data_IF_294573579274
#
_entry.id   IF_294573579274
#
_cell.length_a   1.000
_cell.length_b   1.000
_cell.length_c   1.000
_cell.angle_alpha   90.00
_cell.angle_beta   90.00
_cell.angle_gamma   90.00
#
_symmetry.space_group_name_H-M   'P 1'
#
loop_
_entity.id
_entity.type
_entity.pdbx_description
1 polymer ?
#
# COMPACT_ATOMS: atom_id res chain seq x y z
N UNK A 1 -5.60 12.33 7.66
CA UNK A 1 -5.52 10.80 8.46
C UNK A 1 -6.95 11.01 9.09
N UNK A 2 -7.88 9.75 8.84
CA UNK A 2 -9.13 9.86 9.26
C UNK A 2 -9.68 8.69 8.76
N UNK A 3 -11.58 8.02 9.30
CA UNK A 3 -11.36 6.90 8.30
C UNK A 3 -12.50 7.69 7.38
N UNK A 4 -12.25 7.01 5.76
CA UNK A 4 -13.28 7.59 5.09
C UNK A 4 -14.63 7.26 4.71
N UNK A 5 -15.38 6.30 5.88
CA UNK A 5 -16.15 5.88 6.16
C UNK A 5 -16.47 5.06 7.25
N UNK A 6 -17.60 5.14 7.81
CA UNK A 6 -18.07 4.89 9.67
C UNK A 6 -17.25 3.49 10.29
N UNK A 7 -16.55 3.54 10.99
CA UNK A 7 -16.27 1.92 11.42
C UNK A 7 -16.64 0.91 11.30
N UNK A 8 -18.23 1.48 12.11
CA UNK A 8 -19.77 0.23 11.85
C UNK A 8 -19.69 -0.66 10.86
N UNK A 9 -19.38 -0.44 9.46
CA UNK A 9 -19.47 -0.77 8.47
C UNK A 9 -18.14 -1.97 7.89
N UNK A 10 -17.09 -1.53 9.03
CA UNK A 10 -16.28 -2.68 8.50
C UNK A 10 -16.69 -4.28 9.34
N UNK A 11 -16.59 -4.92 8.58
CA UNK A 11 -16.65 -6.80 9.00
C UNK A 11 -15.88 -7.46 8.88
N UNK A 12 -15.07 -8.14 9.54
CA UNK A 12 -14.37 -9.34 9.65
C UNK A 12 -14.31 -9.81 8.28
N UNK A 13 -15.19 -10.34 7.60
CA UNK A 13 -15.38 -11.06 6.50
C UNK A 13 -15.01 -10.79 4.96
N UNK A 14 -14.36 -9.43 5.51
CA UNK A 14 -14.30 -8.05 4.16
C UNK A 14 -12.56 -8.12 3.93
N UNK A 15 -12.65 -8.26 2.79
CA UNK A 15 -11.00 -7.80 2.31
C UNK A 15 -11.39 -6.11 1.61
N UNK A 16 -10.02 -5.41 2.48
CA UNK A 16 -9.94 -4.23 2.44
C UNK A 16 -8.27 -3.75 2.07
N UNK A 17 -8.36 -3.20 0.84
CA UNK A 17 -7.40 -2.60 -0.17
C UNK A 17 -7.86 -1.61 -0.41
N UNK A 18 -6.54 -0.62 -0.13
CA UNK A 18 -5.95 0.92 -0.45
C UNK A 18 -5.01 1.50 -1.35
N UNK A 19 -5.04 2.17 -2.01
CA UNK A 19 -4.59 2.96 -2.58
C UNK A 19 -3.64 4.35 -1.95
N UNK A 20 -3.50 4.02 -0.59
CA UNK A 20 -2.71 5.17 0.05
C UNK A 20 -1.46 4.39 0.71
N UNK A 21 -0.53 5.25 -0.09
CA UNK A 21 1.28 4.88 -0.10
C UNK A 21 1.98 5.40 1.20
N UNK A 22 0.96 6.88 1.67
CA UNK A 22 1.79 7.73 2.88
C UNK A 22 1.01 8.40 3.51
N UNK A 23 1.11 7.64 4.64
CA UNK A 23 1.78 6.43 5.40
C UNK A 23 1.13 5.16 4.70
N UNK A 24 1.88 4.09 4.83
CA UNK A 24 1.46 2.64 4.83
C UNK A 24 0.25 2.12 5.28
N UNK A 25 0.69 2.31 6.19
CA UNK A 25 -0.56 1.77 7.73
C UNK A 25 -1.48 3.36 7.71
N UNK A 26 -2.49 3.49 7.93
CA UNK A 26 -3.76 4.19 7.20
C UNK A 26 -4.83 3.81 8.83
N UNK A 27 -5.40 4.77 9.04
CA UNK A 27 -6.58 4.37 10.03
C UNK A 27 -7.55 3.30 9.69
N UNK A 28 -7.85 2.96 8.25
CA UNK A 28 -8.87 2.50 8.26
C UNK A 28 -8.18 0.82 7.79
N UNK A 29 -6.74 1.14 7.44
CA UNK A 29 -5.78 -0.68 7.32
C UNK A 29 -5.95 -0.89 8.68
N UNK A 30 -5.89 0.25 9.49
CA UNK A 30 -5.38 -0.28 11.19
C UNK A 30 -6.65 -1.11 11.71
N UNK A 31 -7.59 -0.20 11.51
CA UNK A 31 -9.22 -0.77 12.34
C UNK A 31 -9.11 -2.14 11.72
N UNK A 32 -9.42 -2.59 10.13
CA UNK A 32 -9.87 -3.48 9.38
C UNK A 32 -9.09 -4.14 10.10
N UNK A 33 -7.27 -4.39 9.89
CA UNK A 33 -6.63 -5.07 10.39
C UNK A 33 -6.95 -5.68 12.26
N UNK A 34 -7.33 -4.70 12.74
CA UNK A 34 -7.86 -4.62 13.97
C UNK A 34 -9.16 -6.04 14.35
N UNK A 35 -9.80 -5.54 13.21
CA UNK A 35 -10.94 -6.41 13.40
C UNK A 35 -10.96 -7.67 12.54
N UNK A 36 -9.90 -7.99 11.97
CA UNK A 36 -9.50 -9.63 11.30
C UNK A 36 -9.60 -9.24 9.86
N UNK A 37 -9.84 -8.55 9.18
CA UNK A 37 -10.20 -8.41 8.31
C UNK A 37 -8.99 -8.77 7.08
N UNK A 38 -8.74 -9.39 5.67
CA UNK A 38 -7.84 -9.28 5.28
C UNK A 38 -7.42 -8.25 4.75
N UNK A 39 -6.24 -7.92 4.82
CA UNK A 39 -5.62 -5.77 4.27
C UNK A 39 -5.02 -6.10 3.33
N UNK A 40 -4.60 -5.27 2.28
CA UNK A 40 -3.60 -4.77 1.41
C UNK A 40 -3.47 -3.22 1.35
N UNK A 41 -1.92 -3.19 2.11
CA UNK A 41 -1.95 -1.62 1.81
C UNK A 41 -1.60 -1.12 0.07
N UNK A 42 -1.23 0.46 0.26
CA UNK A 42 -0.96 0.62 -1.27
C UNK A 42 0.24 0.69 -1.57
N UNK A 43 1.35 0.14 -1.47
CA UNK A 43 3.03 0.00 -1.55
C UNK A 43 3.06 -0.98 -2.66
N UNK A 44 2.67 -1.97 -3.01
CA UNK A 44 2.48 -2.84 -4.05
C UNK A 44 2.03 -2.12 -5.59
N UNK A 45 0.61 -1.40 -5.34
CA UNK A 45 -0.24 -0.36 -6.36
C UNK A 45 1.09 0.94 -6.68
N UNK A 46 1.66 0.91 -5.72
CA UNK A 46 2.26 2.33 -5.99
C UNK A 46 3.86 1.66 -6.86
N UNK A 47 4.23 0.90 -6.35
CA UNK A 47 5.70 0.45 -7.09
C UNK A 47 5.12 -0.33 -8.41
N UNK A 48 3.88 -0.99 -8.86
CA UNK A 48 3.68 -1.42 -10.02
C UNK A 48 2.96 -0.54 -10.97
N UNK A 49 2.74 0.76 -10.60
CA UNK A 49 2.26 1.48 -11.23
C UNK A 49 3.39 2.42 -11.75
N UNK A 50 4.68 2.82 -11.14
CA UNK A 50 5.93 2.99 -11.36
C UNK A 50 6.62 2.47 -12.00
N UNK A 51 6.54 0.99 -12.14
CA UNK A 51 7.52 0.09 -13.29
C UNK A 51 6.77 0.22 -14.65
N UNK A 52 5.51 0.34 -14.39
CA UNK A 52 4.88 0.07 -16.26
C UNK A 52 5.14 1.71 -16.72
N UNK A 53 5.09 2.74 -15.53
CA UNK A 53 5.22 3.92 -16.09
C UNK A 53 6.34 4.22 -16.92
N UNK A 54 7.66 3.33 -15.66
CA UNK A 54 9.29 3.59 -16.13
C UNK A 54 9.53 2.66 -17.54
N UNK A 55 9.04 1.64 -17.74
CA UNK A 55 8.43 0.89 -19.38
C UNK A 55 8.07 1.68 -20.24
N UNK A 56 6.99 2.29 -20.22
CA UNK A 56 6.07 3.09 -21.13
C UNK A 56 7.46 4.16 -21.64
N UNK A 57 8.04 4.77 -20.71
CA UNK A 57 8.76 6.44 -20.54
C UNK A 57 9.88 5.57 -21.62
N UNK A 58 10.59 4.87 -21.42
CA UNK A 58 12.22 4.95 -21.31
C UNK A 58 12.05 3.42 -22.63
N UNK A 59 11.44 3.16 -22.44
CA UNK A 59 10.74 1.48 -23.25
C UNK A 59 11.77 -0.07 -22.42
N UNK A 60 12.28 0.38 -21.66
CA UNK A 60 13.71 -0.65 -20.69
C UNK A 60 12.01 -1.29 -19.73
N UNK A 61 12.70 -2.64 -19.57
CA UNK A 61 12.08 -3.90 -18.48
C UNK A 61 12.68 -3.05 -17.17
N UNK A 62 11.93 -2.68 -15.97
CA UNK A 62 12.14 -2.34 -15.03
C UNK A 62 13.07 -3.60 -14.25
N UNK A 63 13.73 -3.61 -13.16
CA UNK A 63 13.64 -4.85 -11.92
C UNK A 63 12.57 -4.51 -11.10
N UNK A 64 11.39 -4.86 -10.99
CA UNK A 64 10.41 -4.38 -10.23
C UNK A 64 10.69 -5.59 -8.76
N UNK A 65 11.64 -6.15 -8.74
CA UNK A 65 11.56 -6.49 -7.29
C UNK A 65 12.59 -5.39 -6.77
N UNK A 66 13.44 -5.18 -7.36
CA UNK A 66 14.24 -4.33 -6.75
C UNK A 66 13.30 -3.17 -6.18
N UNK A 67 12.46 -2.61 -7.00
CA UNK A 67 12.09 -1.17 -7.09
C UNK A 67 10.62 -1.25 -5.15
N UNK A 68 10.37 -2.47 -5.36
CA UNK A 68 9.32 -3.15 -3.70
C UNK A 68 10.50 -3.20 -2.87
N UNK A 69 11.51 -3.38 -3.14
CA UNK A 69 12.70 -3.42 -2.11
C UNK A 69 12.93 -2.34 -1.55
N UNK A 70 13.20 -1.37 -2.83
CA UNK A 70 13.78 -0.22 -2.36
C UNK A 70 12.63 0.98 -1.61
N UNK A 71 11.39 0.54 -2.31
CA UNK A 71 10.46 1.01 -1.84
C UNK A 71 10.00 0.55 -0.14
N UNK A 72 10.18 -0.52 0.08
CA UNK A 72 10.18 -0.65 1.29
C UNK A 72 11.00 -0.29 2.51
N UNK A 73 12.15 0.06 2.13
CA UNK A 73 13.41 0.78 2.85
C UNK A 73 12.59 2.21 3.04
N UNK A 74 11.90 2.58 1.59
CA UNK A 74 11.98 4.04 1.82
C UNK A 74 10.65 4.26 3.02
N UNK A 75 9.64 3.28 3.22
CA UNK A 75 8.30 3.41 3.81
C UNK A 75 8.38 2.63 5.38
N UNK A 76 9.46 2.52 5.47
CA UNK A 76 10.17 1.85 7.16
C UNK A 76 10.39 3.04 7.46
N UNK A 77 10.55 4.47 6.84
CA UNK A 77 11.03 5.62 7.57
C UNK A 77 12.58 5.50 7.75
N UNK A 78 13.54 6.42 8.48
CA UNK A 78 15.19 6.28 8.96
C UNK A 78 14.63 5.22 10.42
N UNK A 79 15.39 4.10 10.21
CA UNK A 79 15.59 3.57 11.66
C UNK A 79 15.78 4.51 12.53
N UNK A 80 15.14 4.71 13.99
CA UNK A 80 15.51 5.29 14.91
C UNK A 80 16.66 5.05 15.63
#
# INVERSE_FOLDING_TARGET
PGLPLPAALLRPDLWVAEVVYRPLETELLSRARGLGCRTLDGGGMAVFQAADAFRLFTGHEPHTEDMLDDFAALAAGPAQ
#
